data_IF_646421378200
#
_entry.id   IF_646421378200
#
_cell.length_a   1.000
_cell.length_b   1.000
_cell.length_c   1.000
_cell.angle_alpha   90.00
_cell.angle_beta   90.00
_cell.angle_gamma   90.00
#
_symmetry.space_group_name_H-M   'P 1'
#
loop_
_entity.id
_entity.type
_entity.pdbx_description
1 polymer ?
#
# COMPACT_ATOMS: atom_id res chain seq x y z
N UNK A 1 -2.80 -2.19 -24.18
CA UNK A 1 -3.90 -0.95 -25.37
C UNK A 1 -5.08 -0.76 -25.00
N UNK A 2 -5.78 -1.47 -24.34
CA UNK A 2 -7.19 -1.56 -24.25
C UNK A 2 -6.87 -0.58 -22.76
N UNK A 3 -6.10 -0.71 -21.72
CA UNK A 3 -6.16 0.09 -20.55
C UNK A 3 -6.28 1.57 -20.74
N UNK A 4 -5.30 1.83 -21.43
CA UNK A 4 -4.59 2.89 -22.00
C UNK A 4 -6.05 3.64 -22.98
N UNK A 5 -6.37 2.98 -24.12
CA UNK A 5 -7.79 3.83 -25.10
C UNK A 5 -8.92 3.65 -24.00
N UNK A 6 -8.83 2.93 -23.18
CA UNK A 6 -10.58 2.89 -22.06
C UNK A 6 -10.19 4.25 -21.36
N UNK A 7 -8.99 4.96 -21.03
CA UNK A 7 -9.02 6.03 -20.26
C UNK A 7 -8.93 5.06 -18.64
N UNK A 8 -8.24 3.87 -18.25
CA UNK A 8 -8.24 3.62 -16.86
C UNK A 8 -7.08 3.74 -16.37
N UNK A 9 -6.05 3.44 -17.38
CA UNK A 9 -4.24 3.80 -16.80
C UNK A 9 -3.71 4.67 -17.41
N UNK A 10 -3.08 5.43 -16.75
CA UNK A 10 -1.70 6.69 -17.34
C UNK A 10 -0.33 5.23 -16.46
N UNK A 11 0.54 5.50 -17.29
CA UNK A 11 1.73 4.99 -17.05
C UNK A 11 2.14 6.55 -16.09
N UNK A 12 3.17 5.85 -15.10
CA UNK A 12 4.16 6.78 -14.14
C UNK A 12 5.66 6.70 -14.30
N UNK A 13 6.29 7.77 -14.35
CA UNK A 13 8.23 7.21 -14.28
C UNK A 13 8.27 6.24 -13.59
N UNK A 14 7.80 6.25 -11.96
CA UNK A 14 8.23 5.24 -11.20
C UNK A 14 7.48 3.56 -12.12
N UNK A 15 8.61 2.60 -12.09
CA UNK A 15 8.16 1.60 -13.00
C UNK A 15 7.39 0.98 -12.06
N UNK A 16 6.85 -0.10 -12.15
CA UNK A 16 5.53 -0.75 -11.63
C UNK A 16 4.40 0.23 -10.61
N UNK A 17 4.74 1.48 -10.91
CA UNK A 17 3.50 2.45 -10.54
C UNK A 17 2.58 2.75 -11.42
N UNK A 18 1.56 2.99 -11.78
CA UNK A 18 0.49 3.57 -12.45
C UNK A 18 -0.65 4.55 -12.09
N UNK A 19 -1.28 5.51 -12.53
CA UNK A 19 -2.04 6.43 -12.00
C UNK A 19 -3.75 5.45 -12.72
N UNK A 20 -4.06 5.43 -11.64
CA UNK A 20 -5.96 5.27 -12.01
C UNK A 20 -6.65 6.18 -12.07
N UNK A 21 -7.10 6.54 -13.41
CA UNK A 21 -8.00 7.71 -13.77
C UNK A 21 -9.35 7.33 -13.43
N UNK A 22 -10.25 8.21 -13.61
CA UNK A 22 -11.73 8.48 -13.08
C UNK A 22 -12.46 7.04 -13.41
N UNK A 23 -12.29 6.71 -14.95
CA UNK A 23 -13.17 5.56 -15.71
C UNK A 23 -12.61 4.10 -14.35
N UNK A 24 -11.52 3.92 -14.45
CA UNK A 24 -10.48 3.19 -13.31
C UNK A 24 -10.88 3.04 -11.65
N UNK A 25 -10.97 4.45 -11.18
CA UNK A 25 -11.24 4.33 -9.74
C UNK A 25 -13.02 4.52 -9.62
N UNK A 26 -13.76 4.70 -10.27
CA UNK A 26 -15.26 4.45 -10.35
C UNK A 26 -15.56 3.34 -9.88
N UNK A 27 -15.21 2.16 -10.65
CA UNK A 27 -14.63 0.84 -10.71
C UNK A 27 -14.46 -0.17 -9.38
N UNK A 28 -13.37 0.94 -8.91
CA UNK A 28 -12.90 0.30 -7.68
C UNK A 28 -13.77 1.18 -6.31
N UNK A 29 -14.24 2.34 -6.46
CA UNK A 29 -15.41 2.76 -5.98
C UNK A 29 -16.25 1.74 -5.49
N UNK A 30 -16.92 1.69 -6.75
CA UNK A 30 -17.96 0.58 -7.05
C UNK A 30 -17.98 -0.83 -6.26
N UNK A 31 -16.47 -1.08 -6.31
CA UNK A 31 -16.36 -2.58 -5.07
C UNK A 31 -16.31 -2.52 -3.96
N UNK A 32 -15.71 -0.96 -3.33
CA UNK A 32 -15.48 -1.11 -2.07
C UNK A 32 -16.41 -0.34 -1.17
N UNK A 33 -17.51 0.30 -2.05
CA UNK A 33 -18.62 0.39 -1.13
C UNK A 33 -19.86 -0.38 -0.83
N UNK A 34 -19.95 -1.96 -1.49
CA UNK A 34 -20.37 -3.30 -1.83
C UNK A 34 -19.48 -3.74 -0.63
N UNK A 35 -18.45 -4.20 -0.62
CA UNK A 35 -18.16 -4.84 0.10
C UNK A 35 -17.83 -4.13 1.60
N UNK A 36 -17.95 -2.45 1.82
CA UNK A 36 -17.23 -2.15 3.15
C UNK A 36 -19.31 -2.33 3.50
N UNK A 37 -19.78 -2.16 3.00
CA UNK A 37 -21.25 -2.63 3.08
C UNK A 37 -21.63 -3.96 3.96
N UNK A 38 -21.17 -4.86 3.29
CA UNK A 38 -21.11 -6.66 3.81
C UNK A 38 -19.94 -6.77 5.01
N UNK A 39 -19.20 -6.20 5.19
CA UNK A 39 -18.41 -6.09 6.68
C UNK A 39 -18.99 -5.92 7.65
N UNK A 40 -19.24 -4.83 7.42
CA UNK A 40 -20.16 -3.89 8.52
C UNK A 40 -21.14 -4.22 9.20
N UNK A 41 -22.10 -5.04 8.18
CA UNK A 41 -23.25 -6.59 8.90
C UNK A 41 -22.43 -6.99 9.45
N UNK A 42 -21.57 -7.56 9.75
CA UNK A 42 -20.67 -8.21 10.47
C UNK A 42 -19.97 -8.08 11.79
N UNK A 43 -20.30 -6.35 11.86
CA UNK A 43 -19.69 -5.89 13.19
C UNK A 43 -18.43 -5.22 12.76
N UNK A 44 -17.87 -5.36 11.93
CA UNK A 44 -16.47 -5.01 11.40
C UNK A 44 -16.22 -3.51 11.52
N UNK A 45 -15.45 -2.95 11.46
CA UNK A 45 -15.52 -1.25 11.90
C UNK A 45 -13.54 -1.12 11.03
N UNK A 46 -14.01 0.01 10.10
CA UNK A 46 -12.86 -0.03 9.36
C UNK A 46 -11.81 0.99 10.27
N UNK A 47 -10.25 0.64 9.90
CA UNK A 47 -9.46 1.84 10.67
C UNK A 47 -8.28 1.68 10.15
N UNK A 48 -7.44 2.83 10.34
CA UNK A 48 -5.95 3.45 9.45
C UNK A 48 -5.13 3.98 10.50
N UNK A 49 -4.18 2.50 10.19
CA UNK A 49 -2.96 2.04 9.85
C UNK A 49 -1.69 3.44 9.72
N UNK A 50 -0.64 3.63 10.44
CA UNK A 50 0.39 3.94 10.14
C UNK A 50 0.58 3.47 8.31
N UNK A 51 1.18 3.95 7.40
CA UNK A 51 1.98 3.52 6.57
C UNK A 51 3.63 2.68 7.03
N UNK A 52 4.03 3.43 7.29
CA UNK A 52 5.25 3.26 8.05
C UNK A 52 5.53 2.86 9.02
N UNK A 53 6.39 1.33 8.88
CA UNK A 53 6.61 0.53 9.91
C UNK A 53 7.82 0.81 10.64
N UNK A 54 7.94 0.39 11.97
CA UNK A 54 9.78 0.81 12.42
C UNK A 54 10.88 -0.74 11.86
N UNK A 55 11.74 -0.58 11.54
CA UNK A 55 12.60 -2.14 11.55
C UNK A 55 12.52 -2.50 12.65
N UNK A 56 12.36 -2.08 14.13
CA UNK A 56 12.25 -3.21 15.16
C UNK A 56 10.77 -4.16 15.25
N UNK A 57 9.78 -3.06 14.72
CA UNK A 57 8.27 -3.51 14.49
C UNK A 57 8.37 -4.54 13.67
N UNK A 58 9.02 -4.49 12.16
CA UNK A 58 9.01 -5.24 11.51
C UNK A 58 9.95 -6.73 12.07
N UNK A 59 11.03 -6.54 12.28
CA UNK A 59 11.98 -7.48 13.11
C UNK A 59 11.17 -8.65 13.87
N UNK A 60 10.06 -7.85 14.57
CA UNK A 60 9.65 -8.82 15.32
C UNK A 60 8.65 -10.47 14.73
N UNK A 61 8.24 -9.95 13.84
CA UNK A 61 7.80 -11.07 13.04
C UNK A 61 8.63 -11.41 12.05
N UNK A 62 9.72 -12.49 12.54
CA UNK A 62 10.48 -12.97 11.63
C UNK A 62 10.64 -14.24 11.11
N UNK A 63 8.85 -14.59 10.91
CA UNK A 63 8.17 -15.82 10.62
C UNK A 63 8.11 -15.28 8.89
N UNK A 64 7.76 -13.70 8.73
CA UNK A 64 7.37 -13.19 7.90
C UNK A 64 7.83 -12.49 7.09
N UNK A 65 9.22 -11.74 7.50
CA UNK A 65 10.39 -10.81 7.29
C UNK A 65 10.71 -11.59 5.92
N UNK A 66 11.27 -12.88 6.25
CA UNK A 66 11.66 -13.54 5.38
C UNK A 66 11.30 -13.78 3.80
N UNK A 67 9.76 -13.65 3.64
CA UNK A 67 9.42 -13.79 2.63
C UNK A 67 8.86 -12.52 1.79
N UNK A 68 8.94 -11.36 2.93
CA UNK A 68 8.81 -10.14 2.31
C UNK A 68 10.39 -9.17 1.94
N UNK A 69 11.55 -9.70 2.56
CA UNK A 69 12.60 -9.08 2.97
C UNK A 69 12.71 -8.61 1.39
N UNK A 70 12.57 -9.40 0.26
CA UNK A 70 13.57 -8.57 -1.32
C UNK A 70 12.61 -7.57 -1.93
N UNK A 71 10.86 -7.42 -0.89
CA UNK A 71 9.76 -6.37 -1.37
C UNK A 71 9.81 -5.05 -0.69
N UNK A 72 10.25 -5.01 0.49
CA UNK A 72 10.21 -4.20 1.49
C UNK A 72 11.04 -2.56 0.68
N UNK A 73 10.57 -1.67 0.45
CA UNK A 73 10.62 -0.23 0.12
C UNK A 73 11.06 0.67 1.50
N UNK A 74 12.75 1.18 1.54
CA UNK A 74 12.86 1.59 3.30
C UNK A 74 13.31 3.27 2.51
N UNK A 75 12.86 3.88 3.74
CA UNK A 75 12.73 5.71 3.62
C UNK A 75 14.06 5.28 4.88
N UNK A 76 15.23 6.11 4.71
CA UNK A 76 16.65 6.16 5.32
C UNK A 76 16.73 7.38 5.50
N UNK A 77 15.84 8.23 5.01
CA UNK A 77 16.55 9.77 5.14
C UNK A 77 15.50 10.78 4.86
N UNK A 78 15.55 12.10 5.43
CA UNK A 78 14.41 13.07 5.75
C UNK A 78 14.69 14.23 4.81
N UNK A 79 15.09 14.96 3.28
CA UNK A 79 15.95 16.10 2.52
C UNK A 79 17.10 14.91 2.64
N UNK A 80 18.38 16.08 3.53
CA UNK A 80 19.77 15.60 3.80
C UNK A 80 20.21 14.99 4.46
N UNK A 81 19.21 14.77 5.42
CA UNK A 81 19.65 14.25 6.97
C UNK A 81 19.12 12.93 6.79
N UNK A 82 20.14 11.71 7.34
CA UNK A 82 19.83 11.07 7.61
C UNK A 82 19.31 10.42 8.45
N UNK A 83 18.37 9.65 8.59
CA UNK A 83 17.62 9.03 9.86
C UNK A 83 18.85 7.98 10.99
N UNK A 84 17.51 8.11 12.38
CA UNK A 84 18.78 7.52 13.27
C UNK A 84 18.34 6.14 12.94
N UNK A 85 16.97 5.96 12.53
CA UNK A 85 16.55 4.35 11.98
C UNK A 85 16.06 4.32 10.89
N UNK A 86 16.24 3.40 9.70
CA UNK A 86 15.50 3.72 8.61
C UNK A 86 13.97 2.90 8.87
N UNK A 87 12.91 3.41 7.80
CA UNK A 87 11.70 2.92 8.62
C UNK A 87 10.87 2.40 7.29
N UNK A 88 10.27 1.43 7.09
CA UNK A 88 10.18 0.57 5.92
C UNK A 88 8.30 1.45 5.57
N UNK A 89 8.61 0.76 4.22
CA UNK A 89 6.81 1.38 3.52
C UNK A 89 6.30 0.09 3.75
N UNK A 90 5.08 -0.35 4.20
CA UNK A 90 4.49 -0.86 4.78
C UNK A 90 3.76 -2.19 3.81
N UNK A 91 4.52 -3.23 3.79
CA UNK A 91 4.28 -4.33 2.39
C UNK A 91 2.89 -4.73 3.13
N UNK A 92 2.82 -5.47 4.10
CA UNK A 92 1.57 -5.79 4.51
C UNK A 92 1.55 -5.45 6.15
N UNK A 93 -0.10 -5.62 6.84
CA UNK A 93 -0.33 -4.82 8.21
C UNK A 93 -0.37 -5.38 9.49
N UNK A 94 0.08 -6.74 9.19
CA UNK A 94 0.30 -7.75 10.51
C UNK A 94 1.23 -6.63 11.21
N UNK A 95 2.26 -6.61 11.30
CA UNK A 95 3.21 -6.20 12.09
C UNK A 95 3.11 -5.05 13.12
#
# INVERSE_FOLDING_TARGET
>A
KVITKSEMIEYYDVSGCYILRPWAHAIWEAIKDFFDAEIKKLGVENCYFPMFVSQAALETEKSHIADFAPEVAWVTRSGKTELAEPIAIRPTSET
#
